data_IF_715163086166
#
_entry.id   IF_715163086166
#
_cell.length_a   1.000
_cell.length_b   1.000
_cell.length_c   1.000
_cell.angle_alpha   90.00
_cell.angle_beta   90.00
_cell.angle_gamma   90.00
#
_symmetry.space_group_name_H-M   'P 1'
#
loop_
_entity.id
_entity.type
_entity.pdbx_description
1 polymer ?
#
# COMPACT_ATOMS: atom_id res chain seq x y z
N UNK A 1 -7.70 13.55 3.52
CA UNK A 1 -8.80 12.49 3.57
C UNK A 1 -10.05 13.32 3.69
N UNK A 2 -11.00 13.52 2.70
CA UNK A 2 -12.09 14.09 2.73
C UNK A 2 -13.42 13.01 3.80
N UNK A 3 -13.79 13.58 4.40
CA UNK A 3 -15.22 12.82 4.95
C UNK A 3 -15.97 11.68 4.43
N UNK A 4 -15.85 11.42 3.27
CA UNK A 4 -16.80 10.50 2.34
C UNK A 4 -15.66 9.09 1.87
N UNK A 5 -13.95 9.62 2.18
CA UNK A 5 -12.93 8.10 1.94
C UNK A 5 -12.84 7.92 3.82
N UNK A 6 -12.98 8.79 4.89
CA UNK A 6 -13.44 8.29 5.79
C UNK A 6 -14.77 7.31 6.39
N UNK A 7 -15.51 8.08 5.76
CA UNK A 7 -16.85 6.85 5.85
C UNK A 7 -16.54 5.57 5.03
N UNK A 8 -16.04 5.69 3.85
CA UNK A 8 -15.90 4.04 2.70
C UNK A 8 -15.05 3.60 3.89
N UNK A 9 -13.39 4.30 4.50
CA UNK A 9 -12.81 2.87 4.96
C UNK A 9 -13.33 2.51 6.44
N UNK A 10 -14.08 3.36 7.29
CA UNK A 10 -14.99 2.87 8.30
C UNK A 10 -15.99 1.84 7.64
N UNK A 11 -16.78 1.88 6.67
CA UNK A 11 -17.47 0.75 6.58
C UNK A 11 -16.60 -0.36 6.05
N UNK A 12 -15.65 -0.65 5.99
CA UNK A 12 -14.64 -1.34 5.41
C UNK A 12 -14.39 -2.19 6.71
N UNK A 13 -13.74 -1.02 7.66
CA UNK A 13 -13.41 -1.68 8.88
C UNK A 13 -14.75 -2.27 9.47
N UNK A 14 -15.93 -1.88 9.97
CA UNK A 14 -16.49 -2.70 10.71
C UNK A 14 -16.83 -3.92 9.78
N UNK A 15 -17.06 -3.49 8.30
CA UNK A 15 -17.15 -5.20 8.06
C UNK A 15 -16.01 -6.46 8.05
N UNK A 16 -14.70 -6.10 7.42
CA UNK A 16 -14.09 -7.29 7.89
C UNK A 16 -12.85 -7.14 8.60
N UNK A 17 -13.37 -6.26 9.54
CA UNK A 17 -12.83 -6.26 11.26
C UNK A 17 -10.80 -5.90 11.27
N UNK A 18 -10.88 -5.49 12.52
CA UNK A 18 -9.29 -5.82 12.63
C UNK A 18 -8.51 -6.36 12.07
N UNK A 19 -8.64 -7.93 12.58
CA UNK A 19 -7.08 -8.93 11.58
C UNK A 19 -6.98 -8.60 10.05
N UNK A 20 -8.22 -8.43 9.80
CA UNK A 20 -7.84 -8.31 7.93
C UNK A 20 -7.29 -6.55 8.20
N UNK A 21 -7.58 -6.28 8.37
CA UNK A 21 -6.79 -4.85 7.80
C UNK A 21 -5.19 -5.03 8.34
N UNK A 22 -4.93 -5.40 9.66
CA UNK A 22 -3.60 -5.96 9.69
C UNK A 22 -2.96 -6.74 9.35
N UNK A 23 -3.79 -7.53 8.28
CA UNK A 23 -3.03 -8.89 7.43
C UNK A 23 -2.40 -8.07 6.21
N UNK A 24 -3.84 -7.00 5.75
CA UNK A 24 -3.92 -6.22 4.39
C UNK A 24 -2.23 -5.28 4.48
N UNK A 25 -2.53 -4.67 5.96
CA UNK A 25 -1.37 -3.67 5.50
C UNK A 25 -0.28 -4.24 5.76
N UNK A 26 0.31 -5.63 6.18
CA UNK A 26 1.55 -6.71 5.75
C UNK A 26 1.51 -6.79 4.79
N UNK A 27 0.62 -7.23 3.78
CA UNK A 27 0.90 -7.28 2.64
C UNK A 27 1.24 -6.51 1.41
N UNK A 28 0.38 -5.52 1.48
CA UNK A 28 0.79 -4.30 0.58
C UNK A 28 2.44 -3.45 1.13
N UNK A 29 2.82 -3.60 2.36
CA UNK A 29 4.17 -3.13 2.78
C UNK A 29 5.22 -4.46 1.64
N UNK A 30 4.94 -5.60 2.34
CA UNK A 30 5.56 -6.21 1.10
C UNK A 30 5.67 -6.24 -0.22
N UNK A 31 4.56 -5.62 -0.79
CA UNK A 31 4.36 -6.01 -2.09
C UNK A 31 5.18 -4.58 -2.45
N UNK A 32 4.69 -3.20 -1.88
CA UNK A 32 5.87 -2.52 -2.13
C UNK A 32 7.31 -2.58 -1.69
N UNK A 33 7.74 -3.48 -0.99
CA UNK A 33 9.32 -3.63 -0.88
C UNK A 33 9.61 -4.67 -1.92
N UNK A 34 8.80 -5.59 -2.35
CA UNK A 34 8.94 -6.51 -3.91
C UNK A 34 9.37 -5.55 -5.06
N UNK A 35 8.50 -4.49 -4.98
CA UNK A 35 8.33 -3.75 -6.20
C UNK A 35 9.68 -2.61 -6.29
N UNK A 36 9.82 -2.46 -4.96
CA UNK A 36 11.57 -1.39 -5.06
C UNK A 36 12.01 -2.24 -4.83
N UNK A 37 12.64 -3.36 -5.09
CA UNK A 37 13.71 -4.38 -4.97
C UNK A 37 13.62 -4.77 -6.93
N UNK A 38 12.32 -5.11 -7.50
CA UNK A 38 12.49 -5.04 -9.19
C UNK A 38 13.20 -3.95 -9.16
N UNK A 39 12.98 -2.51 -9.13
CA UNK A 39 13.26 -1.31 -9.52
C UNK A 39 14.92 -1.43 -9.73
N UNK A 40 15.22 -2.06 -8.33
CA UNK A 40 16.74 -1.90 -8.30
C UNK A 40 17.71 -2.91 -8.91
N UNK A 41 17.12 -4.11 -9.37
CA UNK A 41 17.53 -5.03 -10.34
C UNK A 41 17.97 -4.87 -11.41
N UNK A 42 16.60 -3.94 -11.88
CA UNK A 42 15.95 -3.38 -13.00
C UNK A 42 17.01 -2.64 -13.86
N UNK A 43 17.67 -1.86 -12.76
CA UNK A 43 18.78 -0.72 -12.70
C UNK A 43 19.79 -0.81 -12.94
N UNK A 44 20.26 -2.42 -11.65
CA UNK A 44 21.81 -2.87 -12.23
C UNK A 44 21.77 -3.60 -13.23
N UNK A 45 20.28 -3.92 -14.25
CA UNK A 45 20.62 -5.00 -15.26
C UNK A 45 20.24 -4.24 -16.31
N UNK A 46 20.20 -2.80 -16.45
CA UNK A 46 20.11 -1.98 -17.45
C UNK A 46 19.07 -1.95 -18.09
N UNK A 47 17.81 -2.73 -18.27
CA UNK A 47 16.41 -2.85 -18.79
C UNK A 47 15.69 -1.62 -18.49
N UNK A 48 15.16 -1.26 -19.44
CA UNK A 48 14.16 -0.37 -19.53
C UNK A 48 12.92 -0.46 -19.25
N UNK A 49 12.60 -1.59 -19.71
CA UNK A 49 11.28 -2.07 -19.92
C UNK A 49 10.60 -2.32 -18.25
N UNK A 50 11.33 -3.04 -17.54
CA UNK A 50 11.44 -3.55 -16.21
C UNK A 50 11.50 -2.48 -15.44
N UNK A 51 12.56 -1.16 -15.78
CA UNK A 51 12.37 0.27 -14.87
C UNK A 51 11.58 1.03 -14.93
N UNK A 52 10.19 0.80 -16.38
CA UNK A 52 9.22 1.71 -16.47
C UNK A 52 7.70 0.40 -15.65
N UNK A 53 8.02 -0.53 -15.72
CA UNK A 53 7.20 -1.13 -14.74
C UNK A 53 7.37 -1.07 -13.51
N UNK A 54 8.55 -1.79 -13.27
CA UNK A 54 8.07 -1.21 -11.96
C UNK A 54 8.11 -0.12 -10.92
N UNK A 55 8.48 1.33 -11.70
CA UNK A 55 8.15 2.35 -11.39
C UNK A 55 6.38 2.61 -11.40
N UNK A 56 5.68 1.99 -12.30
CA UNK A 56 4.16 2.02 -11.84
C UNK A 56 3.68 0.85 -11.12
N UNK A 57 4.29 -0.35 -10.71
CA UNK A 57 3.98 -0.70 -9.55
C UNK A 57 4.48 -0.08 -8.43
N UNK A 58 5.46 0.37 -7.95
CA UNK A 58 5.51 1.31 -6.92
C UNK A 58 4.55 2.06 -6.49
N UNK A 59 4.06 2.67 -7.41
CA UNK A 59 3.18 4.34 -7.63
C UNK A 59 1.57 3.66 -6.98
N UNK A 60 1.04 2.46 -7.55
CA UNK A 60 0.24 1.24 -6.82
C UNK A 60 0.35 0.87 -5.48
N UNK A 61 1.12 0.48 -5.57
CA UNK A 61 1.59 -0.54 -4.04
C UNK A 61 1.66 0.70 -2.77
N UNK A 62 2.18 1.54 -3.14
CA UNK A 62 2.40 3.18 -2.23
C UNK A 62 1.13 3.75 -2.02
N UNK A 63 0.13 3.90 -3.17
CA UNK A 63 -1.65 4.16 -2.59
C UNK A 63 -1.43 3.21 -1.93
N UNK A 64 -1.70 1.81 -2.13
CA UNK A 64 -2.37 1.02 -1.22
C UNK A 64 -1.51 0.84 -0.28
N UNK A 65 -0.40 0.95 0.15
CA UNK A 65 0.48 1.07 1.67
C UNK A 65 -0.37 2.30 2.15
N UNK A 66 -0.57 3.31 1.83
CA UNK A 66 -0.83 4.97 1.96
C UNK A 66 -2.22 4.53 2.67
N UNK A 67 -3.13 3.43 1.80
CA UNK A 67 -4.61 3.31 2.51
C UNK A 67 -4.84 2.55 3.55
N UNK A 68 -4.03 1.71 3.69
CA UNK A 68 -3.35 0.59 4.64
C UNK A 68 -3.05 1.42 6.19
N UNK A 69 -2.09 2.44 6.10
CA UNK A 69 -1.86 3.09 7.07
C UNK A 69 -2.85 4.41 7.63
N UNK A 70 -3.85 4.14 6.63
CA UNK A 70 -5.00 5.20 7.36
C UNK A 70 -6.21 4.50 7.96
N UNK A 71 -6.29 3.31 7.66
CA UNK A 71 -6.64 2.06 8.64
C UNK A 71 -6.21 2.22 9.93
N UNK A 72 -4.58 1.98 9.77
CA UNK A 72 -4.36 1.59 11.07
C UNK A 72 -4.42 3.11 11.99
N UNK A 73 -4.58 4.33 11.67
CA UNK A 73 -4.69 5.73 12.04
C UNK A 73 -6.01 5.49 12.37
N UNK A 74 -7.18 5.21 11.77
CA UNK A 74 -8.68 5.29 12.66
C UNK A 74 -8.34 3.82 13.53
N UNK A 75 -7.82 3.11 13.55
CA UNK A 75 -7.85 1.98 14.95
C UNK A 75 -7.11 1.95 15.74
N UNK A 76 -6.17 3.18 15.88
CA UNK A 76 -4.96 3.58 16.87
C UNK A 76 -4.40 4.65 16.86
N UNK A 77 -5.09 5.65 16.69
CA UNK A 77 -4.89 7.45 16.35
C UNK A 77 -4.05 7.86 15.82
N UNK A 78 -4.05 8.72 15.12
CA UNK A 78 -3.10 9.49 14.00
C UNK A 78 -1.72 9.80 15.78
N UNK A 79 -0.30 9.63 14.55
CA UNK A 79 0.25 9.91 15.28
C UNK A 79 1.18 11.31 14.85
#
# INVERSE_FOLDING_TARGET
MTKEQEAVLKRALDHYGIDNQLTKAVEEMAELTKEICKLKIAGQNFNGADLIRAKQNILEEKADVYITLRYLDMMFGDS
#
